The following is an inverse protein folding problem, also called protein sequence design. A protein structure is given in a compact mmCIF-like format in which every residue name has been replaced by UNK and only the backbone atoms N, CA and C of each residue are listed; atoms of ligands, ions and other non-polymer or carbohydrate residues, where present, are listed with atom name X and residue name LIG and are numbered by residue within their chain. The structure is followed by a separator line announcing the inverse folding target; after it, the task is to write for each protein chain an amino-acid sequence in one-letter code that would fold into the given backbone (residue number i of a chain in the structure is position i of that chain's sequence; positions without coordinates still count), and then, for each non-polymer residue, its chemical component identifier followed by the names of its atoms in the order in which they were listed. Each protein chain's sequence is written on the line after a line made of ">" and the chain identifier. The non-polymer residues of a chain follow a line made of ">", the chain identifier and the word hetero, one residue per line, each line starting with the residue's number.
data_IF_606605061082
#
_entry.id   IF_606605061082
#
_cell.length_a   1.000
_cell.length_b   1.000
_cell.length_c   1.000
_cell.angle_alpha   90.00
_cell.angle_beta   90.00
_cell.angle_gamma   90.00
#
_symmetry.space_group_name_H-M   'P 1'
#
loop_
_entity.id
_entity.type
_entity.pdbx_description
1 polymer ?
#
# COMPACT_ATOMS: atom_id res chain seq x y z
N UNK A 1 -29.25 23.05 -18.81
CA UNK A 1 -27.67 22.99 -19.99
C UNK A 1 -26.87 23.89 -19.47
N UNK A 2 -26.51 25.04 -18.62
CA UNK A 2 -25.73 25.41 -18.26
C UNK A 2 -25.21 24.92 -17.14
N UNK A 3 -25.68 24.13 -15.82
CA UNK A 3 -25.27 23.25 -15.09
C UNK A 3 -24.93 22.21 -15.47
N UNK A 4 -25.46 21.50 -16.88
CA UNK A 4 -25.17 20.34 -16.92
C UNK A 4 -23.36 20.59 -17.70
N UNK A 5 -23.27 21.35 -18.08
CA UNK A 5 -21.62 21.98 -19.02
C UNK A 5 -20.86 22.21 -17.86
N UNK A 6 -21.51 23.03 -16.52
CA UNK A 6 -20.26 23.02 -15.27
C UNK A 6 -20.04 21.57 -14.76
N UNK A 7 -21.37 20.80 -14.50
CA UNK A 7 -21.16 19.54 -13.58
C UNK A 7 -20.09 18.86 -14.24
N UNK A 8 -20.52 18.82 -15.94
CA UNK A 8 -19.74 17.79 -16.99
C UNK A 8 -17.75 18.15 -16.54
N UNK A 9 -17.84 19.77 -16.64
CA UNK A 9 -16.82 20.13 -16.56
C UNK A 9 -15.91 19.74 -15.20
N UNK A 10 -16.32 19.91 -14.49
CA UNK A 10 -16.13 19.16 -12.85
C UNK A 10 -15.55 17.76 -12.89
N UNK A 11 -16.21 17.37 -13.65
CA UNK A 11 -16.36 15.32 -13.76
C UNK A 11 -14.96 15.34 -14.15
N UNK A 12 -14.96 15.95 -15.38
CA UNK A 12 -13.76 15.59 -16.31
C UNK A 12 -12.49 16.51 -15.90
N UNK A 13 -12.76 17.48 -14.74
CA UNK A 13 -11.33 17.77 -13.79
C UNK A 13 -11.17 16.83 -12.92
N UNK A 14 -12.09 16.54 -12.49
CA UNK A 14 -11.99 15.40 -11.18
C UNK A 14 -11.11 14.00 -11.74
N UNK A 15 -11.68 13.72 -13.06
CA UNK A 15 -10.82 12.57 -13.56
C UNK A 15 -9.40 13.10 -13.95
N UNK A 16 -9.16 14.03 -14.50
CA UNK A 16 -7.80 14.46 -14.87
C UNK A 16 -6.88 14.67 -13.40
N UNK A 17 -7.94 15.03 -12.31
CA UNK A 17 -6.67 15.44 -11.22
C UNK A 17 -6.76 13.42 -10.35
N UNK A 18 -7.05 12.63 -10.56
CA UNK A 18 -6.97 10.97 -10.43
C UNK A 18 -6.06 10.65 -11.66
N UNK A 19 -6.20 10.93 -12.72
CA UNK A 19 -4.93 10.95 -13.78
C UNK A 19 -3.63 11.63 -12.89
N UNK A 20 -3.34 12.75 -13.00
CA UNK A 20 -2.31 13.29 -12.51
C UNK A 20 -1.61 12.84 -10.55
N UNK A 21 -2.62 11.74 -10.03
CA UNK A 21 -2.34 11.18 -8.92
C UNK A 21 -1.76 9.88 -9.54
N UNK A 22 -2.31 9.45 -10.50
CA UNK A 22 -1.41 8.17 -11.10
C UNK A 22 -0.51 8.30 -11.33
N UNK A 23 -0.36 9.15 -12.06
CA UNK A 23 1.05 9.79 -12.38
C UNK A 23 2.06 10.20 -11.86
N UNK A 24 1.30 10.62 -10.45
CA UNK A 24 2.52 10.57 -9.17
C UNK A 24 3.19 9.81 -8.50
N UNK A 25 2.34 9.01 -8.38
CA UNK A 25 2.38 7.21 -7.86
C UNK A 25 3.40 7.03 -8.82
N UNK A 26 3.73 7.30 -9.82
CA UNK A 26 4.42 6.70 -11.00
C UNK A 26 6.02 7.39 -10.75
N UNK A 27 5.92 8.36 -10.75
CA UNK A 27 7.03 9.39 -11.21
C UNK A 27 7.95 9.91 -9.59
N UNK A 28 7.45 9.20 -8.02
CA UNK A 28 8.13 9.40 -7.34
C UNK A 28 8.77 8.15 -6.35
N UNK A 29 9.74 8.29 -6.23
CA UNK A 29 10.61 7.11 -5.74
C UNK A 29 10.30 7.16 -4.58
N UNK A 30 10.12 7.75 -3.50
CA UNK A 30 9.65 7.97 -1.58
C UNK A 30 8.42 7.39 -1.37
N UNK A 31 8.17 6.82 -0.59
CA UNK A 31 6.76 6.64 -0.40
C UNK A 31 5.86 7.66 1.00
N UNK A 32 6.39 8.29 1.26
CA UNK A 32 5.92 9.45 1.78
C UNK A 32 5.58 10.36 0.62
N UNK A 33 5.97 10.85 -0.41
CA UNK A 33 6.07 11.75 -1.24
C UNK A 33 4.59 11.33 -2.04
N UNK A 34 5.07 10.08 -2.42
CA UNK A 34 3.63 9.38 -3.14
C UNK A 34 2.80 9.65 -2.54
N UNK A 35 2.44 9.04 -0.87
CA UNK A 35 1.22 9.20 -0.60
C UNK A 35 0.92 10.64 -0.05
N UNK A 36 1.31 11.51 -0.02
CA UNK A 36 1.00 12.91 0.15
C UNK A 36 0.52 13.59 -1.13
N UNK A 37 1.10 13.28 -2.18
CA UNK A 37 0.52 13.57 -3.90
C UNK A 37 -0.57 12.68 -3.78
N UNK A 38 -0.55 11.65 -3.14
CA UNK A 38 -2.04 10.87 -3.71
C UNK A 38 -3.14 11.63 -3.49
N UNK A 39 -2.57 11.60 -1.76
CA UNK A 39 -4.13 12.25 -0.44
C UNK A 39 -4.33 13.73 -1.45
N UNK A 40 -3.55 14.29 -2.13
CA UNK A 40 -4.19 15.98 -2.50
C UNK A 40 -4.57 15.97 -3.59
N UNK A 41 -4.23 14.74 -4.65
CA UNK A 41 -5.10 14.08 -6.04
C UNK A 41 -6.31 13.58 -5.36
N UNK A 42 -6.65 12.39 -4.36
CA UNK A 42 -7.70 11.94 -4.30
C UNK A 42 -8.84 12.97 -3.24
N UNK A 43 -8.10 14.33 -2.83
CA UNK A 43 -9.39 15.32 -2.04
C UNK A 43 -9.51 16.16 -2.95
N UNK A 44 -8.55 16.57 -3.81
CA UNK A 44 -9.30 17.14 -5.30
C UNK A 44 -10.14 16.62 -5.92
N UNK A 45 -9.83 15.47 -6.69
CA UNK A 45 -10.30 14.48 -7.44
C UNK A 45 -11.69 14.23 -7.05
N UNK A 46 -11.74 13.34 -6.15
CA UNK A 46 -12.81 13.17 -5.26
C UNK A 46 -13.80 14.33 -5.03
N UNK A 47 -13.38 15.26 -4.51
CA UNK A 47 -13.70 17.11 -4.35
C UNK A 47 -14.43 17.36 -5.82
N UNK A 48 -14.29 17.72 -6.52
CA UNK A 48 -14.55 18.07 -7.84
C UNK A 48 -15.26 16.63 -8.28
N UNK A 49 -15.36 15.75 -8.34
CA UNK A 49 -15.97 14.53 -8.91
C UNK A 49 -17.68 14.57 -8.27
N UNK A 50 -17.10 14.62 -7.06
CA UNK A 50 -18.39 14.33 -6.46
C UNK A 50 -19.57 15.98 -5.97
N UNK A 51 -18.91 17.27 -6.68
CA UNK A 51 -19.36 18.62 -6.67
C UNK A 51 -20.11 18.83 -7.90
N UNK A 52 -19.66 17.77 -8.77
CA UNK A 52 -19.83 17.80 -10.20
C UNK A 52 -21.00 16.46 -10.16
N UNK A 53 -21.17 15.83 -9.88
CA UNK A 53 -22.14 14.31 -9.75
C UNK A 53 -23.43 14.85 -8.65
N UNK A 54 -23.22 15.51 -8.15
CA UNK A 54 -24.10 16.28 -7.01
C UNK A 54 -24.69 17.43 -7.51
N UNK A 55 -24.29 18.17 -8.52
CA UNK A 55 -25.00 18.80 -9.76
C UNK A 55 -25.70 18.57 -10.41
N UNK A 56 -25.51 17.77 -11.09
CA UNK A 56 -26.26 17.07 -11.84
C UNK A 56 -27.34 15.87 -11.34
N UNK A 57 -27.51 15.66 -10.49
CA UNK A 57 -28.35 14.53 -9.80
C UNK A 57 -29.08 15.42 -8.89
N UNK A 58 -28.42 16.26 -8.13
CA UNK A 58 -29.32 17.08 -7.26
C UNK A 58 -30.14 16.65 -6.17
N UNK A 59 -29.85 15.58 -5.60
CA UNK A 59 -30.25 14.58 -4.95
C UNK A 59 -29.50 14.51 -3.71
N UNK A 60 -30.04 14.95 -2.67
CA UNK A 60 -29.40 14.55 -1.24
C UNK A 60 -29.08 13.24 -0.94
N UNK A 61 -29.58 11.89 -0.60
CA UNK A 61 -29.40 11.01 -0.27
C UNK A 61 -27.36 10.42 -1.31
N UNK A 62 -27.98 10.64 -2.64
CA UNK A 62 -26.76 10.24 -3.56
C UNK A 62 -25.79 10.62 -3.15
N UNK A 63 -25.62 11.87 -2.69
CA UNK A 63 -24.29 12.92 -2.23
C UNK A 63 -23.95 12.74 -0.97
N UNK A 64 -24.74 12.28 -0.21
CA UNK A 64 -24.54 11.36 1.31
C UNK A 64 -23.46 9.95 1.12
N UNK A 65 -23.88 9.00 0.21
CA UNK A 65 -23.48 7.74 -0.13
C UNK A 65 -21.97 8.40 -1.32
N UNK A 66 -22.18 9.26 -1.74
CA UNK A 66 -20.88 9.47 -2.24
C UNK A 66 -19.66 10.20 -1.55
N UNK A 67 -20.30 10.68 -0.48
CA UNK A 67 -19.19 11.29 0.74
C UNK A 67 -19.13 10.29 1.52
N UNK A 68 -20.04 9.26 1.68
CA UNK A 68 -19.42 7.99 3.09
C UNK A 68 -18.31 7.22 1.52
N UNK A 69 -18.44 6.77 0.56
CA UNK A 69 -17.60 6.33 0.04
C UNK A 69 -16.43 7.07 -0.25
N UNK A 70 -16.08 8.06 -0.36
CA UNK A 70 -14.95 9.38 0.10
C UNK A 70 -13.97 9.49 1.10
N UNK A 71 -14.68 9.29 2.16
CA UNK A 71 -14.32 8.97 3.59
C UNK A 71 -13.93 7.96 3.92
N UNK A 72 -14.52 6.66 3.57
CA UNK A 72 -14.13 5.07 3.69
C UNK A 72 -12.88 4.85 2.78
N UNK A 73 -12.70 5.27 1.27
CA UNK A 73 -12.02 5.52 0.96
C UNK A 73 -10.36 6.17 1.56
N UNK A 74 -10.52 7.61 2.11
CA UNK A 74 -9.52 8.10 2.90
C UNK A 74 -8.70 7.22 3.77
N UNK A 75 -9.97 6.34 4.81
CA UNK A 75 -9.99 5.44 5.92
C UNK A 75 -8.73 4.41 4.99
N UNK A 76 -9.09 3.75 4.07
CA UNK A 76 -8.48 2.67 3.65
C UNK A 76 -6.60 3.27 3.58
N UNK A 77 -7.18 4.39 2.91
CA UNK A 77 -5.81 4.75 2.40
C UNK A 77 -4.70 5.68 3.68
N UNK A 78 -5.59 5.90 4.57
CA UNK A 78 -4.28 6.29 5.85
C UNK A 78 -4.15 4.56 6.50
N UNK A 79 -4.88 3.47 6.52
CA UNK A 79 -4.60 2.32 7.00
C UNK A 79 -3.27 1.75 6.47
N UNK A 80 -3.51 1.75 5.01
CA UNK A 80 -2.34 1.43 4.28
C UNK A 80 -1.11 1.99 4.75
N UNK A 81 -0.76 3.39 4.30
CA UNK A 81 -0.14 4.36 4.70
C UNK A 81 0.53 3.99 6.03
N UNK A 82 0.10 3.84 7.28
CA UNK A 82 0.27 3.40 8.40
C UNK A 82 0.75 2.39 8.43
N UNK A 83 0.64 1.24 7.94
CA UNK A 83 1.25 0.14 7.53
C UNK A 83 2.30 0.03 7.44
N UNK A 84 2.98 0.34 6.06
CA UNK A 84 3.71 1.25 5.75
C UNK A 84 4.73 1.61 5.81
N UNK A 85 4.41 2.68 7.00
CA UNK A 85 5.25 3.50 7.50
C UNK A 85 5.82 2.78 8.74
N UNK A 86 5.04 1.55 9.39
CA UNK A 86 5.28 0.58 10.19
C UNK A 86 6.73 0.03 9.82
N UNK A 87 6.59 -0.69 8.68
CA UNK A 87 7.36 -1.86 8.23
C UNK A 87 8.72 -0.98 7.45
N UNK A 88 8.74 0.63 7.46
CA UNK A 88 10.11 1.56 7.50
C UNK A 88 10.36 1.73 8.63
N UNK A 89 10.08 1.34 10.02
CA UNK A 89 10.56 1.60 10.95
C UNK A 89 11.96 0.97 11.35
N UNK A 90 13.01 1.05 11.09
CA UNK A 90 14.30 0.74 11.15
C UNK A 90 14.59 -0.39 12.63
N UNK A 91 14.16 0.09 13.76
CA UNK A 91 13.79 -1.09 14.57
C UNK A 91 13.37 -2.21 14.53
N UNK A 92 12.08 -2.88 13.87
CA UNK A 92 11.75 -3.79 13.13
C UNK A 92 12.33 -4.51 12.38
N UNK A 93 13.25 -3.51 11.34
CA UNK A 93 13.91 -3.96 10.10
C UNK A 93 15.18 -4.84 10.60
N UNK A 94 15.95 -4.38 11.42
CA UNK A 94 17.25 -4.43 12.49
C UNK A 94 16.96 -6.00 13.13
N UNK A 95 15.87 -5.47 13.85
CA UNK A 95 15.42 -7.27 14.78
C UNK A 95 15.39 -8.18 13.79
N UNK A 96 14.79 -7.99 12.83
CA UNK A 96 14.19 -9.31 11.97
C UNK A 96 15.29 -10.01 11.12
N UNK A 97 15.93 -8.66 10.85
CA UNK A 97 17.49 -9.27 9.72
C UNK A 97 18.78 -9.69 11.29
N UNK A 98 18.61 -9.57 12.40
CA UNK A 98 19.57 -9.38 13.60
C UNK A 98 18.81 -11.71 13.87
N UNK A 99 17.51 -11.78 13.75
CA UNK A 99 17.06 -12.68 13.86
C UNK A 99 16.83 -13.96 12.93
N UNK A 100 16.48 -13.49 11.47
CA UNK A 100 17.01 -14.20 10.20
C UNK A 100 18.56 -14.63 10.05
N UNK A 101 19.43 -14.14 10.80
CA UNK A 101 20.98 -14.14 10.34
C UNK A 101 21.00 -15.26 11.55
N UNK A 102 20.47 -15.52 13.38
CA UNK A 102 20.65 -16.21 14.01
C UNK A 102 20.20 -17.37 13.45
N UNK A 103 19.38 -17.50 13.06
CA UNK A 103 18.09 -18.64 12.12
C UNK A 103 18.95 -20.01 11.19
N UNK A 104 19.55 -18.69 10.46
CA UNK A 104 21.05 -19.39 9.36
C UNK A 104 21.84 -20.07 10.17
N UNK A 105 22.31 -19.56 11.18
CA UNK A 105 23.44 -20.04 11.73
C UNK A 105 22.97 -21.31 12.22
N UNK A 106 21.81 -21.34 13.36
CA UNK A 106 21.48 -22.78 13.76
C UNK A 106 21.36 -23.63 12.49
N UNK A 107 20.28 -23.66 11.58
CA UNK A 107 20.64 -24.98 10.39
C UNK A 107 21.98 -25.14 10.31
N UNK A 108 22.73 -24.32 9.65
CA UNK A 108 24.03 -24.77 9.43
C UNK A 108 24.35 -25.59 10.11
N UNK A 109 24.76 -25.30 12.12
CA UNK A 109 25.71 -26.43 12.63
C UNK A 109 24.70 -27.35 12.97
N UNK A 110 23.23 -27.49 12.39
CA UNK A 110 22.73 -28.67 12.75
C UNK A 110 23.13 -29.54 12.08
N UNK A 111 23.60 -29.11 10.23
CA UNK A 111 23.69 -29.84 9.05
C UNK A 111 25.25 -30.65 9.39
N UNK A 112 26.03 -29.69 9.97
CA UNK A 112 27.81 -30.12 10.39
C UNK A 112 27.44 -31.30 11.45
N UNK A 113 26.80 -31.46 12.11
CA UNK A 113 26.22 -32.56 13.76
C UNK A 113 25.60 -33.84 12.81
N UNK A 114 25.41 -33.89 11.55
CA UNK A 114 24.15 -34.87 10.78
C UNK A 114 25.59 -35.45 9.84
N UNK A 115 26.12 -34.82 9.39
CA UNK A 115 27.13 -34.89 8.38
C UNK A 115 28.65 -35.77 9.29
N UNK A 116 28.95 -35.61 10.08
CA UNK A 116 29.91 -36.17 11.43
C UNK A 116 29.28 -37.62 11.73
N UNK A 117 27.78 -37.58 12.20
CA UNK A 117 27.36 -38.76 12.71
C UNK A 117 26.98 -40.10 11.29
N UNK A 118 26.90 -39.85 10.06
CA UNK A 118 26.94 -40.52 9.12
C UNK A 118 27.90 -41.18 8.92
N UNK A 119 29.53 -40.56 9.38
CA UNK A 119 30.88 -41.27 8.85
C UNK A 119 30.89 -42.23 9.93
N UNK A 120 30.44 -43.01 10.63
CA UNK A 120 30.73 -43.72 11.76
C UNK A 120 30.16 -45.26 11.63
N UNK A 121 29.25 -45.54 11.11
CA UNK A 121 28.31 -46.55 10.82
C UNK A 121 28.66 -47.47 9.59
N UNK A 122 29.70 -47.35 9.10
CA UNK A 122 30.00 -48.16 8.10
C UNK A 122 31.14 -49.37 8.09
N UNK A 123 31.57 -49.57 8.44
CA UNK A 123 33.01 -50.95 8.91
C UNK A 123 32.57 -51.48 10.25
N UNK A 124 31.72 -53.02 9.67
CA UNK A 124 32.15 -53.59 10.75
C UNK A 124 31.32 -55.19 10.40
N UNK A 125 31.60 -55.52 9.29
CA UNK A 125 31.29 -56.60 8.32
C UNK A 125 32.43 -57.64 8.12
N UNK A 126 32.33 -58.81 8.53
CA UNK A 126 33.11 -59.84 7.94
C UNK A 126 34.58 -59.94 9.44
N UNK A 127 34.10 -60.89 10.14
CA UNK A 127 35.46 -62.06 10.96
C UNK A 127 34.09 -63.12 11.51
#
# INVERSE_FOLDING_TARGET
>A
MIMDIVGALLVVSGVAFFTAGTVGLIRFPDVNSRLHALTKADNLGLGLLLAGVAMLWGSWPIAGLLLLTWVLALLAASVSAHLLASLNNPALTSARTAERARHSSRDHSSQDHSAQGRGDSGHGTDR
#
